data_IF_190334985276
#
_entry.id   IF_190334985276
#
_cell.length_a   1.000
_cell.length_b   1.000
_cell.length_c   1.000
_cell.angle_alpha   90.00
_cell.angle_beta   90.00
_cell.angle_gamma   90.00
#
_symmetry.space_group_name_H-M   'P 1'
#
loop_
_entity.id
_entity.type
_entity.pdbx_description
1 polymer ?
#
# COMPACT_ATOMS: atom_id res chain seq x y z
N UNK A 1 -5.23 11.43 14.52
CA UNK A 1 -4.94 10.89 13.17
C UNK A 1 -6.03 11.47 12.20
N UNK A 2 -5.91 11.06 10.89
CA UNK A 2 -6.67 11.52 9.86
C UNK A 2 -6.36 10.70 8.92
N UNK A 3 -7.92 9.41 8.51
CA UNK A 3 -7.69 8.21 8.18
C UNK A 3 -8.21 8.62 6.94
N UNK A 4 -7.47 8.04 5.39
CA UNK A 4 -7.85 8.23 3.86
C UNK A 4 -8.62 6.94 3.59
N UNK A 5 -9.95 6.51 3.07
CA UNK A 5 -10.29 5.36 2.46
C UNK A 5 -10.29 5.43 1.20
N UNK A 6 -9.20 4.71 0.66
CA UNK A 6 -9.14 4.34 -1.08
C UNK A 6 -9.74 2.36 -1.53
N UNK A 7 -10.52 3.04 -2.25
CA UNK A 7 -10.56 1.89 -3.06
C UNK A 7 -9.44 0.92 -3.76
N UNK A 8 -9.46 -0.03 -3.56
CA UNK A 8 -8.89 -1.54 -3.89
C UNK A 8 -8.12 -1.38 -5.55
N UNK A 9 -8.95 -1.07 -6.43
CA UNK A 9 -9.11 -0.05 -7.55
C UNK A 9 -8.18 0.72 -8.09
N UNK A 10 -8.06 1.81 -6.82
CA UNK A 10 -7.51 2.56 -6.95
C UNK A 10 -6.20 2.77 -6.41
N UNK A 11 -6.26 1.82 -5.40
CA UNK A 11 -4.91 1.47 -4.71
C UNK A 11 -3.60 1.71 -5.62
N UNK A 12 -3.42 0.88 -7.02
CA UNK A 12 -2.43 0.52 -7.80
C UNK A 12 -1.99 2.21 -8.26
N UNK A 13 -2.95 3.36 -8.81
CA UNK A 13 -2.65 4.35 -9.06
C UNK A 13 -2.33 5.18 -8.27
N UNK A 14 -2.90 5.13 -7.25
CA UNK A 14 -2.16 5.80 -5.62
C UNK A 14 -1.44 5.52 -5.09
N UNK A 15 -0.74 4.47 -5.53
CA UNK A 15 0.72 3.97 -5.27
C UNK A 15 1.50 4.19 -5.98
N UNK A 16 1.13 4.35 -7.34
CA UNK A 16 1.70 5.21 -8.49
C UNK A 16 2.07 6.97 -8.07
N UNK A 17 0.79 7.48 -7.87
CA UNK A 17 0.91 8.80 -7.14
C UNK A 17 1.42 9.00 -6.22
N UNK A 18 1.28 8.53 -5.10
CA UNK A 18 1.72 9.09 -3.69
C UNK A 18 3.06 7.99 -3.10
N UNK A 19 3.54 6.68 -4.27
CA UNK A 19 4.47 6.08 -3.33
C UNK A 19 5.59 5.94 -4.02
N UNK A 20 6.13 6.57 -5.11
CA UNK A 20 7.45 6.61 -5.98
C UNK A 20 7.88 8.00 -6.24
N UNK A 21 6.89 8.95 -6.32
CA UNK A 21 7.09 10.27 -7.48
C UNK A 21 7.74 10.90 -5.98
N UNK A 22 6.57 11.34 -5.06
CA UNK A 22 6.54 11.86 -4.02
C UNK A 22 6.77 11.85 -2.69
N UNK A 23 7.22 10.50 -2.61
CA UNK A 23 8.11 9.94 -1.91
C UNK A 23 7.28 9.58 -0.17
N UNK A 24 5.75 9.07 -0.53
CA UNK A 24 4.89 9.16 0.62
C UNK A 24 4.33 7.97 1.15
N UNK A 25 5.25 6.72 0.54
CA UNK A 25 5.63 5.69 0.48
C UNK A 25 6.67 4.53 -0.21
N UNK A 26 7.41 3.74 0.41
CA UNK A 26 8.86 3.01 -0.20
C UNK A 26 8.22 1.54 -0.12
N UNK A 27 9.57 0.88 -0.64
CA UNK A 27 9.24 -0.48 -0.28
C UNK A 27 9.42 -0.79 0.53
N UNK A 28 9.56 -0.20 1.77
CA UNK A 28 9.63 -0.96 3.26
C UNK A 28 8.33 -0.57 4.07
N UNK A 29 7.50 0.35 3.01
CA UNK A 29 6.29 0.45 3.62
C UNK A 29 5.61 -0.93 3.83
N UNK A 30 4.97 -0.71 5.62
CA UNK A 30 4.85 -2.04 6.17
C UNK A 30 2.93 -1.98 5.40
N UNK A 31 2.59 -3.46 5.53
CA UNK A 31 1.45 -3.34 5.11
C UNK A 31 0.88 -3.75 6.55
N UNK A 32 -0.41 -3.29 7.05
CA UNK A 32 -1.20 -3.93 8.02
C UNK A 32 -2.20 -3.89 7.42
N UNK A 33 -3.34 -4.57 8.86
CA UNK A 33 -4.63 -4.72 8.26
C UNK A 33 -5.50 -4.14 9.54
N UNK A 34 -6.80 -3.37 8.91
CA UNK A 34 -7.81 -2.29 10.04
C UNK A 34 -8.99 -3.58 10.25
N UNK A 35 -9.04 -3.40 11.43
CA UNK A 35 -10.22 -4.42 12.02
C UNK A 35 -11.55 -3.93 11.54
N UNK A 36 -12.59 -4.78 10.94
CA UNK A 36 -13.75 -3.89 10.76
C UNK A 36 -14.88 -4.30 10.77
N UNK A 37 -16.20 -4.20 11.21
CA UNK A 37 -17.30 -5.45 11.10
C UNK A 37 -17.28 -6.12 9.80
N UNK A 38 -17.34 -7.41 10.14
CA UNK A 38 -17.35 -8.87 9.54
C UNK A 38 -16.07 -9.30 8.53
N UNK A 39 -14.69 -8.44 9.16
CA UNK A 39 -13.50 -8.90 8.93
C UNK A 39 -12.23 -7.63 8.96
N UNK A 40 -11.56 -7.70 8.05
CA UNK A 40 -10.42 -7.01 7.70
C UNK A 40 -10.04 -6.35 6.80
N UNK A 41 -9.45 -4.97 6.48
CA UNK A 41 -9.22 -4.71 5.22
C UNK A 41 -7.92 -4.48 5.17
N UNK A 42 -6.79 -3.95 4.11
CA UNK A 42 -5.88 -3.84 3.72
C UNK A 42 -5.15 -2.41 4.65
N UNK A 43 -4.22 -1.96 4.97
CA UNK A 43 -4.33 -0.88 5.48
C UNK A 43 -2.41 -0.67 5.50
N UNK A 44 -1.56 0.68 5.32
CA UNK A 44 -0.80 1.38 5.78
C UNK A 44 -0.74 2.65 6.29
N UNK A 45 0.81 2.63 6.80
CA UNK A 45 1.05 4.42 6.73
C UNK A 45 1.82 4.66 6.13
N UNK A 46 1.70 5.61 5.52
CA UNK A 46 2.48 6.24 4.63
C UNK A 46 3.12 7.29 5.62
N UNK A 47 3.91 8.66 4.74
CA UNK A 47 4.74 9.88 5.38
C UNK A 47 3.48 10.75 6.13
N UNK A 48 3.93 11.09 6.93
CA UNK A 48 3.38 12.22 7.41
C UNK A 48 2.54 11.66 8.56
N UNK A 49 2.34 10.31 9.20
CA UNK A 49 1.48 9.03 9.89
C UNK A 49 0.24 9.23 9.52
N UNK A 50 -0.11 9.56 8.30
CA UNK A 50 -0.88 9.41 7.59
C UNK A 50 -1.79 7.58 6.95
N UNK A 51 -2.41 7.43 7.76
CA UNK A 51 -3.07 5.77 7.64
C UNK A 51 -3.80 5.73 6.46
N UNK A 52 -3.79 5.01 5.78
CA UNK A 52 -4.66 4.64 4.40
C UNK A 52 -5.16 3.36 4.50
N UNK A 53 -6.64 2.82 4.58
CA UNK A 53 -6.82 2.20 4.80
C UNK A 53 -7.91 1.73 2.89
N UNK A 54 -7.24 0.82 2.92
CA UNK A 54 -7.80 -0.23 1.56
C UNK A 54 -8.99 -0.38 1.66
N UNK A 55 -10.19 -0.03 0.79
CA UNK A 55 -11.51 -0.32 0.80
C UNK A 55 -11.84 -1.28 -0.31
N UNK A 56 -12.14 -3.00 0.39
CA UNK A 56 -12.67 -3.54 -0.93
C UNK A 56 -14.44 -3.94 -0.46
N UNK A 57 -14.37 -4.87 -1.53
CA UNK A 57 -16.17 -4.80 -1.52
C UNK A 57 -16.12 -6.22 -0.54
N UNK A 58 -16.13 -7.37 -0.05
CA UNK A 58 -15.67 -7.96 0.69
C UNK A 58 -14.73 -7.99 1.88
N UNK A 59 -14.81 -7.48 3.02
CA UNK A 59 -14.11 -7.68 4.08
C UNK A 59 -12.92 -9.05 4.53
N UNK A 60 -11.67 -9.27 4.13
CA UNK A 60 -10.91 -10.46 4.65
C UNK A 60 -11.31 -11.43 5.84
N UNK A 61 -11.66 -12.56 5.87
CA UNK A 61 -11.24 -13.18 7.15
C UNK A 61 -10.48 -13.24 7.84
N UNK A 62 -9.23 -12.84 7.89
CA UNK A 62 -7.99 -12.63 8.69
C UNK A 62 -7.47 -11.14 8.25
N UNK A 63 -6.69 -10.86 9.91
CA UNK A 63 -5.92 -9.65 9.19
C UNK A 63 -4.20 -10.29 8.54
N UNK A 64 -3.93 -11.31 7.97
CA UNK A 64 -2.96 -11.81 7.18
C UNK A 64 -3.53 -12.02 5.87
N UNK A 65 -4.60 -12.38 5.26
CA UNK A 65 -5.48 -12.79 4.61
C UNK A 65 -5.53 -11.00 3.80
N UNK A 66 -6.00 -10.44 4.68
CA UNK A 66 -5.68 -8.70 4.59
C UNK A 66 -4.50 -8.30 3.93
N UNK A 67 -3.23 -8.47 4.48
CA UNK A 67 -1.91 -8.05 4.21
C UNK A 67 -1.38 -8.72 3.09
N UNK A 68 -2.06 -9.68 2.81
CA UNK A 68 -1.43 -10.96 1.56
C UNK A 68 -1.77 -10.04 0.25
N UNK A 69 -2.94 -10.00 0.29
CA UNK A 69 -4.25 -9.53 -0.74
C UNK A 69 -3.61 -7.84 -1.49
N UNK A 70 -3.27 -7.25 -0.42
CA UNK A 70 -2.70 -6.11 -1.09
C UNK A 70 -1.41 -6.46 -1.66
N UNK A 71 -0.69 -7.03 -0.92
CA UNK A 71 0.73 -7.64 -1.54
C UNK A 71 1.02 -8.39 -2.71
N UNK A 72 -0.15 -9.04 -3.13
CA UNK A 72 -0.26 -9.71 -4.04
C UNK A 72 -0.76 -8.51 -5.84
N UNK A 73 -1.51 -7.64 -5.17
CA UNK A 73 -2.40 -6.55 -5.91
C UNK A 73 -0.89 -5.82 -6.35
N UNK A 74 -0.05 -5.65 -5.53
CA UNK A 74 1.27 -4.60 -5.31
C UNK A 74 2.45 -5.46 -6.05
N UNK A 75 2.13 -6.47 -6.23
CA UNK A 75 3.64 -7.22 -6.61
C UNK A 75 3.13 -7.24 -8.18
N UNK A 76 1.59 -8.10 -8.65
CA UNK A 76 1.23 -8.27 -10.11
C UNK A 76 1.80 -6.63 -10.77
N UNK A 77 1.19 -5.67 -10.16
CA UNK A 77 1.67 -4.80 -10.52
C UNK A 77 2.86 -3.80 -10.75
N UNK A 78 4.35 -4.53 -10.05
CA UNK A 78 5.26 -4.30 -9.96
C UNK A 78 5.99 -5.05 -11.20
N UNK A 79 5.42 -6.58 -11.46
CA UNK A 79 5.94 -7.51 -12.47
C UNK A 79 5.28 -7.06 -13.89
N UNK A 80 4.12 -6.11 -13.94
CA UNK A 80 3.65 -5.80 -14.94
C UNK A 80 4.25 -4.06 -15.75
N UNK A 81 5.00 -4.09 -14.33
CA UNK A 81 5.94 -2.83 -14.28
C UNK A 81 5.52 -1.24 -14.29
N UNK A 82 4.33 -1.70 -13.76
CA UNK A 82 2.80 -0.78 -13.69
C UNK A 82 3.57 0.50 -12.03
N UNK A 83 4.50 -0.53 -10.78
CA UNK A 83 5.11 0.44 -10.17
C UNK A 83 6.56 -0.24 -9.89
N UNK A 84 7.39 0.41 -9.13
CA UNK A 84 8.15 -0.46 -8.90
C UNK A 84 8.45 -0.39 -7.32
N UNK A 85 8.35 -2.04 -7.07
CA UNK A 85 8.32 -1.97 -5.45
C UNK A 85 9.99 -2.47 -5.08
N UNK A 86 11.03 -2.55 -5.91
CA UNK A 86 12.41 -2.22 -5.72
C UNK A 86 12.68 -0.79 -4.74
N UNK A 87 14.05 -0.89 -4.70
CA UNK A 87 14.50 0.45 -3.68
C UNK A 87 14.80 1.58 -5.04
N UNK A 88 14.57 2.54 -4.99
CA UNK A 88 14.66 3.57 -5.89
C UNK A 88 16.13 4.13 -6.07
N UNK A 89 16.54 3.63 -6.96
CA UNK A 89 17.62 3.88 -7.48
C UNK A 89 18.06 5.53 -7.23
N UNK A 90 18.14 6.46 -7.43
CA UNK A 90 17.90 7.58 -7.45
C UNK A 90 17.99 8.01 -5.59
N UNK A 91 17.39 7.05 -4.44
CA UNK A 91 17.71 7.09 -2.85
C UNK A 91 19.13 6.32 -2.79
N UNK A 92 19.46 5.22 -3.64
CA UNK A 92 21.02 4.77 -3.55
C UNK A 92 22.23 5.52 -3.41
N UNK A 93 21.64 6.68 -4.50
CA UNK A 93 22.82 7.54 -5.33
C UNK A 93 22.76 9.24 -4.22
N UNK A 94 21.94 8.60 -3.60
CA UNK A 94 21.77 10.14 -2.48
C UNK A 94 22.49 9.65 -0.75
N UNK A 95 22.53 8.17 -0.96
CA UNK A 95 23.56 7.66 0.12
C UNK A 95 24.65 7.36 0.46
N UNK A 96 25.21 7.85 -1.03
CA UNK A 96 26.63 7.05 -1.51
C UNK A 96 27.42 8.56 -1.46
#
# INVERSE_FOLDING_TARGET
MSALLISCRFVVKHWQLLAMQDGYTDHRTEIEAEPVDGGYLPAFVGKYDTRVIVEMATPLPTAEAARNSLRDVLWGAHVEQRINLNENPAAQERAA
#
